data_IF_464455723203
#
_entry.id   IF_464455723203
#
_cell.length_a   1.000
_cell.length_b   1.000
_cell.length_c   1.000
_cell.angle_alpha   90.00
_cell.angle_beta   90.00
_cell.angle_gamma   90.00
#
_symmetry.space_group_name_H-M   'P 1'
#
loop_
_entity.id
_entity.type
_entity.pdbx_description
1 polymer ?
#
# COMPACT_ATOMS: atom_id res chain seq x y z
N UNK A 1 44.87 24.64 -28.22
CA UNK A 1 45.13 24.79 -26.53
C UNK A 1 44.35 26.45 -26.66
N UNK A 2 43.92 26.35 -25.74
CA UNK A 2 43.10 25.48 -24.35
C UNK A 2 41.33 25.68 -24.42
N UNK A 3 41.29 24.90 -23.85
CA UNK A 3 39.62 24.17 -23.35
C UNK A 3 39.43 24.98 -22.52
N UNK A 4 38.63 26.02 -21.86
CA UNK A 4 37.29 26.39 -21.08
C UNK A 4 37.07 24.97 -20.61
N UNK A 5 36.68 24.58 -19.56
CA UNK A 5 36.28 23.81 -18.52
C UNK A 5 35.07 24.25 -18.30
N UNK A 6 34.07 24.63 -18.19
CA UNK A 6 32.92 25.23 -18.00
C UNK A 6 32.58 24.25 -16.52
N UNK A 7 32.96 24.65 -15.33
CA UNK A 7 32.86 24.10 -14.15
C UNK A 7 31.27 23.66 -13.86
N UNK A 8 31.50 22.39 -13.32
CA UNK A 8 29.44 21.96 -13.04
C UNK A 8 29.62 22.39 -11.69
N UNK A 9 28.53 23.31 -11.69
CA UNK A 9 27.72 24.08 -9.95
C UNK A 9 27.42 22.82 -9.92
N UNK A 10 28.03 22.12 -8.86
CA UNK A 10 27.31 20.94 -7.46
C UNK A 10 25.98 21.81 -6.93
N UNK A 11 25.33 20.75 -7.12
CA UNK A 11 23.76 21.79 -6.37
C UNK A 11 23.79 21.34 -4.83
N UNK A 12 23.04 22.39 -3.92
CA UNK A 12 23.30 22.41 -2.35
C UNK A 12 22.97 20.88 -1.93
N UNK A 13 23.50 20.44 -1.07
CA UNK A 13 23.26 19.31 0.19
C UNK A 13 21.81 18.16 -0.75
N UNK A 14 22.62 17.63 -1.70
CA UNK A 14 21.47 16.56 -2.26
C UNK A 14 21.17 15.82 -1.54
N UNK A 15 19.78 15.32 -0.93
CA UNK A 15 19.63 14.41 -0.49
C UNK A 15 19.75 13.01 -1.01
N UNK A 16 20.49 11.78 -0.38
CA UNK A 16 20.24 10.92 -1.34
C UNK A 16 19.16 10.07 -1.59
N UNK A 17 19.38 9.21 -2.44
CA UNK A 17 17.68 8.69 -2.74
C UNK A 17 17.23 7.63 -1.65
N UNK A 18 18.20 7.58 -0.41
CA UNK A 18 17.89 6.62 0.65
C UNK A 18 17.54 7.57 1.80
N UNK A 19 17.64 8.94 1.81
CA UNK A 19 17.14 9.97 2.62
C UNK A 19 16.01 10.15 2.04
N UNK A 20 15.50 10.44 0.69
CA UNK A 20 14.33 10.58 -0.19
C UNK A 20 13.06 9.07 0.33
N UNK A 21 13.57 7.95 0.27
CA UNK A 21 12.73 6.67 0.73
C UNK A 21 12.55 7.07 2.54
N UNK A 22 13.73 7.46 3.01
CA UNK A 22 13.54 7.29 4.51
C UNK A 22 12.15 8.38 5.09
N UNK A 23 11.97 9.83 4.33
CA UNK A 23 11.19 10.86 4.57
C UNK A 23 9.82 10.53 3.45
N UNK A 24 9.56 9.18 2.74
CA UNK A 24 8.18 8.80 1.92
C UNK A 24 7.69 8.11 3.21
N UNK A 25 8.67 7.10 3.78
CA UNK A 25 7.71 6.17 4.78
C UNK A 25 7.59 7.07 6.19
N UNK A 26 8.55 7.94 6.66
CA UNK A 26 7.73 8.40 7.55
C UNK A 26 6.66 9.49 7.09
N UNK A 27 6.74 10.32 6.09
CA UNK A 27 5.09 10.74 5.52
C UNK A 27 3.99 9.82 5.88
N UNK A 28 4.24 8.59 5.15
CA UNK A 28 3.56 7.52 5.09
C UNK A 28 2.99 7.30 6.50
N UNK A 29 3.83 7.13 7.53
CA UNK A 29 3.27 7.00 8.76
C UNK A 29 2.74 8.20 9.52
N UNK A 30 2.80 9.42 9.16
CA UNK A 30 2.64 10.51 9.77
C UNK A 30 0.92 10.63 8.96
N UNK A 31 0.78 10.25 7.70
CA UNK A 31 -0.40 10.30 7.39
C UNK A 31 -1.43 8.94 7.71
N UNK A 32 -0.84 7.86 8.05
CA UNK A 32 -1.78 6.59 9.27
C UNK A 32 -2.24 7.33 10.16
N UNK A 33 -1.42 7.95 10.68
CA UNK A 33 -1.83 8.73 12.05
C UNK A 33 -2.69 9.91 11.90
N UNK A 34 -2.45 10.65 11.07
CA UNK A 34 -3.74 11.63 10.22
C UNK A 34 -4.76 10.89 10.06
N UNK A 35 -5.04 9.93 9.60
CA UNK A 35 -5.84 9.26 9.27
C UNK A 35 -6.63 8.80 10.57
N UNK A 36 -6.35 8.23 11.51
CA UNK A 36 -6.95 7.98 12.69
C UNK A 36 -7.41 9.51 13.59
N UNK A 37 -6.83 10.58 13.17
CA UNK A 37 -7.36 11.62 14.10
C UNK A 37 -8.83 11.32 13.85
N UNK A 38 -10.12 11.55 12.21
CA UNK A 38 -11.49 11.70 12.30
C UNK A 38 -11.97 10.46 13.13
N UNK A 39 -11.64 9.56 13.28
CA UNK A 39 -11.66 8.33 14.45
C UNK A 39 -11.60 8.76 16.04
N UNK A 40 -11.15 9.68 16.27
CA UNK A 40 -10.74 10.00 17.66
C UNK A 40 -11.22 10.90 18.05
N UNK A 41 -11.44 11.81 17.43
CA UNK A 41 -12.23 13.41 17.19
C UNK A 41 -13.28 12.78 16.37
N UNK A 42 -14.78 12.22 17.25
CA UNK A 42 -15.94 12.63 16.86
C UNK A 42 -16.10 13.84 17.29
N UNK A 43 -16.58 14.86 16.49
CA UNK A 43 -17.10 16.11 16.21
C UNK A 43 -18.10 16.40 17.56
N UNK A 44 -18.12 16.76 18.40
CA UNK A 44 -19.61 17.18 19.04
C UNK A 44 -20.54 17.08 18.10
N UNK A 45 -21.60 16.71 18.85
CA UNK A 45 -23.07 17.27 17.46
C UNK A 45 -23.28 18.58 17.33
N UNK A 46 -23.03 19.58 18.00
CA UNK A 46 -22.86 21.04 17.67
C UNK A 46 -22.69 21.32 16.74
N UNK A 47 -21.79 20.65 15.88
CA UNK A 47 -21.22 21.07 14.36
C UNK A 47 -22.27 20.54 13.36
N UNK A 48 -23.36 20.73 13.36
CA UNK A 48 -24.17 20.00 12.12
C UNK A 48 -24.54 21.38 11.84
N UNK A 49 -23.90 22.64 11.28
CA UNK A 49 -24.08 23.21 10.22
C UNK A 49 -24.99 22.51 8.83
N UNK A 50 -26.43 22.60 8.89
CA UNK A 50 -27.52 21.99 8.07
C UNK A 50 -28.09 20.32 8.31
N UNK A 51 -28.73 20.71 9.41
CA UNK A 51 -29.76 20.19 9.06
C UNK A 51 -30.21 18.27 8.21
N UNK A 52 -30.29 17.71 9.70
CA UNK A 52 -30.47 16.51 9.12
C UNK A 52 -31.30 16.07 10.73
N UNK A 53 -32.28 16.05 11.06
CA UNK A 53 -33.41 15.60 12.05
C UNK A 53 -33.78 13.74 11.47
N UNK A 54 -32.63 13.11 11.97
CA UNK A 54 -32.92 11.83 12.46
C UNK A 54 -33.26 11.44 13.86
N UNK A 55 -34.47 11.01 13.85
CA UNK A 55 -34.59 10.28 15.25
C UNK A 55 -33.79 9.28 15.58
N UNK A 56 -33.30 9.07 16.88
CA UNK A 56 -32.95 8.89 17.98
C UNK A 56 -33.64 7.32 18.16
N UNK A 57 -32.83 6.34 17.34
CA UNK A 57 -32.84 4.80 18.28
C UNK A 57 -32.23 4.74 18.92
N UNK A 58 -32.26 4.02 19.87
CA UNK A 58 -31.70 3.44 21.61
C UNK A 58 -30.94 2.32 21.20
N UNK A 59 -31.54 1.40 20.31
CA UNK A 59 -31.20 -0.34 20.27
C UNK A 59 -30.24 -0.65 19.64
N UNK A 60 -29.03 0.11 19.04
CA UNK A 60 -27.86 -0.55 18.87
C UNK A 60 -26.37 0.10 19.36
N UNK A 61 -26.48 -0.84 20.85
CA UNK A 61 -25.57 -0.80 21.64
C UNK A 61 -24.88 -2.36 21.56
N UNK A 62 -24.62 -2.75 20.50
CA UNK A 62 -24.15 -4.07 20.82
C UNK A 62 -22.43 -4.04 20.23
N UNK A 63 -21.25 -4.03 21.39
CA UNK A 63 -20.04 -4.90 21.10
C UNK A 63 -19.27 -4.41 19.97
N UNK A 64 -18.63 -3.23 19.83
CA UNK A 64 -17.23 -2.48 19.54
C UNK A 64 -16.14 -2.64 20.67
N UNK A 65 -15.91 -4.15 21.91
CA UNK A 65 -14.66 -3.78 21.90
C UNK A 65 -13.25 -3.56 21.09
N UNK A 66 -13.26 -2.63 20.29
CA UNK A 66 -11.84 -2.55 19.60
C UNK A 66 -11.48 -1.43 20.67
N UNK A 67 -9.96 -2.01 21.09
CA UNK A 67 -9.51 -1.02 21.61
C UNK A 67 -9.18 0.66 21.37
N UNK A 68 -9.56 0.77 22.84
CA UNK A 68 -9.87 2.30 22.84
C UNK A 68 -8.73 2.96 22.86
N UNK A 69 -8.02 3.26 21.97
CA UNK A 69 -6.78 4.23 21.97
C UNK A 69 -7.34 5.42 22.48
N UNK A 70 -6.51 6.07 23.53
CA UNK A 70 -6.93 7.14 24.12
C UNK A 70 -6.71 8.21 22.99
N UNK A 71 -7.88 9.21 22.86
CA UNK A 71 -8.17 10.06 21.45
C UNK A 71 -6.51 11.29 21.94
N UNK A 72 -6.25 11.41 23.09
CA UNK A 72 -6.22 12.31 23.91
C UNK A 72 -3.89 12.43 23.41
N UNK A 73 -3.66 10.50 23.70
CA UNK A 73 -2.49 9.87 23.33
C UNK A 73 -2.78 10.07 22.03
N UNK A 74 -3.36 9.53 20.93
CA UNK A 74 -2.73 10.22 19.52
C UNK A 74 -3.13 11.51 18.88
N UNK A 75 -3.90 12.14 19.34
CA UNK A 75 -3.86 13.37 19.23
C UNK A 75 -2.50 14.14 19.08
N UNK A 76 -1.81 13.89 20.46
CA UNK A 76 -0.60 14.25 21.23
C UNK A 76 0.66 13.39 20.64
N UNK A 77 0.75 12.67 20.22
CA UNK A 77 1.42 12.02 19.37
C UNK A 77 1.87 12.43 18.20
N UNK A 78 0.42 12.96 17.71
CA UNK A 78 0.39 12.90 15.99
C UNK A 78 0.67 14.38 15.60
N UNK A 79 0.86 15.59 17.25
CA UNK A 79 0.87 17.04 17.16
C UNK A 79 2.72 16.50 17.59
N UNK A 80 3.14 15.82 18.07
CA UNK A 80 4.50 16.26 18.59
C UNK A 80 5.04 15.62 17.21
N UNK A 81 5.28 14.98 16.33
CA UNK A 81 5.14 13.70 15.36
C UNK A 81 5.61 15.04 13.96
N UNK A 82 4.50 16.14 14.04
CA UNK A 82 4.48 17.06 13.06
C UNK A 82 5.04 17.81 13.15
N UNK A 83 5.22 18.32 14.79
CA UNK A 83 6.29 19.23 15.48
C UNK A 83 8.12 18.96 15.11
N UNK A 84 8.18 17.30 14.70
CA UNK A 84 9.39 17.22 15.16
C UNK A 84 10.40 17.71 13.94
N UNK A 85 11.47 18.08 14.66
CA UNK A 85 12.74 18.91 13.43
C UNK A 85 12.67 17.79 12.36
N UNK A 86 12.52 16.66 12.40
CA UNK A 86 12.48 15.45 11.08
C UNK A 86 11.53 16.32 10.08
N UNK A 87 10.51 16.15 10.71
CA UNK A 87 9.02 16.18 9.76
C UNK A 87 9.12 18.01 9.36
N UNK A 88 9.67 18.47 9.88
CA UNK A 88 9.72 19.89 9.23
C UNK A 88 10.94 20.24 8.29
N UNK A 89 12.20 19.66 8.50
CA UNK A 89 12.97 19.32 7.63
C UNK A 89 12.84 19.00 6.52
N UNK A 90 11.76 17.49 6.24
CA UNK A 90 11.83 16.95 5.35
C UNK A 90 10.71 18.11 4.46
N UNK A 91 9.73 18.80 5.14
CA UNK A 91 8.58 19.52 4.52
C UNK A 91 9.08 21.07 4.11
N UNK A 92 10.45 21.53 4.25
CA UNK A 92 11.34 22.68 3.94
C UNK A 92 12.17 22.06 2.87
N UNK A 93 12.87 20.69 2.65
CA UNK A 93 13.62 20.54 1.68
C UNK A 93 12.46 19.92 0.51
N UNK A 94 11.24 19.70 0.63
CA UNK A 94 10.41 19.49 -0.33
C UNK A 94 9.92 20.43 -1.15
N UNK A 95 9.43 21.87 -0.14
CA UNK A 95 9.45 23.07 -0.62
C UNK A 95 10.52 23.79 -1.69
N UNK A 96 11.77 23.68 -1.29
CA UNK A 96 12.88 24.17 -2.24
C UNK A 96 13.12 22.95 -3.24
N UNK A 97 12.54 21.94 -3.33
CA UNK A 97 12.72 21.18 -4.64
C UNK A 97 11.79 21.69 -5.46
N UNK A 98 10.81 21.85 -4.94
CA UNK A 98 9.15 22.38 -5.33
C UNK A 98 9.73 23.51 -6.10
N UNK A 99 10.20 24.42 -5.46
CA UNK A 99 10.97 25.99 -6.08
C UNK A 99 11.91 25.91 -7.08
N UNK A 100 12.93 24.66 -6.91
CA UNK A 100 13.60 24.02 -7.91
C UNK A 100 13.07 23.45 -9.27
N UNK A 101 12.14 22.97 -9.20
CA UNK A 101 11.75 22.05 -10.51
C UNK A 101 9.92 22.16 -9.91
N UNK A 102 9.08 22.52 -11.07
CA UNK A 102 7.62 22.90 -10.85
C UNK A 102 7.12 21.61 -11.54
N UNK A 103 7.95 20.90 -12.36
CA UNK A 103 7.27 19.83 -13.06
C UNK A 103 6.69 18.29 -12.28
N UNK A 104 5.56 18.76 -11.58
CA UNK A 104 5.61 17.37 -10.50
C UNK A 104 4.69 16.17 -11.83
N UNK A 105 5.05 16.32 -13.02
CA UNK A 105 4.36 15.16 -13.84
C UNK A 105 5.10 13.67 -13.78
N UNK A 106 6.34 13.87 -12.85
CA UNK A 106 6.89 12.26 -13.34
C UNK A 106 6.49 12.03 -11.63
N UNK A 107 5.53 12.65 -10.79
CA UNK A 107 5.29 12.15 -9.43
C UNK A 107 3.97 11.22 -9.85
N UNK A 108 3.12 11.26 -10.95
CA UNK A 108 1.84 9.93 -11.16
C UNK A 108 2.48 8.40 -10.84
N UNK A 109 3.80 8.54 -11.58
CA UNK A 109 4.83 7.35 -11.13
C UNK A 109 5.23 6.85 -9.88
N UNK A 110 5.37 7.57 -8.90
CA UNK A 110 5.66 7.60 -7.92
C UNK A 110 4.29 7.13 -6.72
N UNK A 111 4.78 5.81 -6.38
CA UNK A 111 3.85 5.13 -5.06
C UNK A 111 3.43 6.14 -4.26
N UNK A 112 2.34 6.46 -3.87
CA UNK A 112 1.84 7.23 -2.38
C UNK A 112 1.80 6.39 -1.63
N UNK A 113 2.00 5.11 -1.13
CA UNK A 113 2.25 4.05 -0.26
C UNK A 113 3.14 2.82 -0.27
N UNK A 114 3.52 2.06 0.99
CA UNK A 114 4.35 1.28 1.21
C UNK A 114 5.90 1.37 0.61
N UNK A 115 6.05 2.64 1.32
CA UNK A 115 7.29 3.09 1.41
C UNK A 115 7.89 2.91 2.84
N UNK A 116 6.92 2.33 3.57
CA UNK A 116 7.61 2.01 5.49
C UNK A 116 8.40 0.16 5.02
N UNK A 117 7.29 -0.55 4.19
CA UNK A 117 7.50 -1.78 3.44
C UNK A 117 9.23 -1.88 2.61
N UNK A 118 9.09 -0.66 2.13
CA UNK A 118 10.33 -1.06 1.46
C UNK A 118 11.44 -0.88 2.09
N UNK A 119 11.72 0.36 3.09
CA UNK A 119 12.75 0.39 4.19
C UNK A 119 12.62 -0.93 5.05
N UNK A 120 11.66 -1.18 5.45
CA UNK A 120 12.07 -2.28 6.41
C UNK A 120 12.49 -3.52 5.57
N UNK A 121 12.14 -3.84 4.22
CA UNK A 121 12.82 -4.81 3.72
C UNK A 121 14.24 -4.84 2.96
N UNK A 122 14.07 -3.20 2.78
CA UNK A 122 16.33 -2.92 2.86
C UNK A 122 16.78 -2.95 4.30
N UNK A 123 16.42 -3.18 5.37
CA UNK A 123 16.85 -3.35 6.60
C UNK A 123 17.25 -4.92 7.09
N UNK A 124 16.13 -5.04 6.66
CA UNK A 124 16.43 -7.15 6.64
C UNK A 124 17.15 -7.36 5.63
N UNK A 125 17.06 -6.74 4.44
CA UNK A 125 18.24 -7.51 3.87
C UNK A 125 19.93 -6.86 4.69
N UNK A 126 20.31 -5.54 4.93
CA UNK A 126 20.92 -5.48 5.33
C UNK A 126 21.55 -5.84 6.53
N UNK A 127 20.60 -6.62 7.34
CA UNK A 127 21.35 -6.92 8.52
C UNK A 127 21.20 -8.27 8.58
N UNK A 128 21.10 -9.08 7.27
CA UNK A 128 21.32 -10.54 6.95
C UNK A 128 23.13 -10.71 6.70
N UNK A 129 23.51 -9.54 6.15
CA UNK A 129 24.97 -9.63 5.59
C UNK A 129 25.77 -9.81 7.10
N UNK A 130 25.51 -9.82 8.30
CA UNK A 130 26.09 -10.28 9.62
C UNK A 130 26.14 -11.66 10.10
N UNK A 131 24.64 -12.81 9.01
CA UNK A 131 24.56 -14.13 10.12
C UNK A 131 24.23 -14.85 8.77
N UNK A 132 25.01 -15.42 7.92
CA UNK A 132 24.67 -16.25 7.25
C UNK A 132 24.57 -15.78 5.79
N UNK A 133 25.04 -16.63 4.47
CA UNK A 133 24.86 -16.58 3.06
C UNK A 133 24.15 -16.80 2.82
N UNK A 134 22.04 -15.88 2.83
CA UNK A 134 21.94 -16.35 2.02
C UNK A 134 21.58 -15.77 0.42
N UNK A 135 22.22 -15.97 -0.36
CA UNK A 135 22.14 -15.85 -1.98
C UNK A 135 21.78 -14.21 -2.13
N UNK A 136 22.44 -14.00 -2.46
CA UNK A 136 22.63 -12.79 -3.50
C UNK A 136 22.11 -13.98 -5.11
N UNK A 137 21.01 -14.45 -4.78
CA UNK A 137 20.63 -14.68 -6.46
C UNK A 137 20.65 -13.72 -7.67
N UNK A 138 21.87 -13.89 -8.21
CA UNK A 138 21.81 -13.58 -9.93
C UNK A 138 20.78 -14.07 -10.56
N UNK A 139 20.33 -13.02 -11.50
CA UNK A 139 19.51 -13.14 -12.36
C UNK A 139 18.88 -14.78 -13.09
N UNK A 140 18.48 -15.60 -12.16
CA UNK A 140 18.18 -16.61 -12.59
C UNK A 140 16.46 -16.61 -12.54
N UNK A 141 16.24 -17.32 -13.65
CA UNK A 141 14.81 -17.48 -13.91
C UNK A 141 13.91 -17.74 -12.57
N UNK A 142 12.94 -16.54 -12.02
CA UNK A 142 12.48 -16.94 -11.07
C UNK A 142 11.34 -17.90 -10.83
N UNK A 143 11.97 -18.83 -9.66
CA UNK A 143 10.82 -20.11 -10.22
C UNK A 143 8.95 -19.87 -9.62
N UNK A 144 8.68 -19.24 -11.00
CA UNK A 144 6.76 -19.16 -10.78
C UNK A 144 5.98 -20.21 -10.48
N UNK A 145 6.91 -21.38 -11.18
CA UNK A 145 5.95 -22.57 -10.82
C UNK A 145 6.28 -23.08 -9.35
N UNK A 146 7.18 -23.06 -8.17
CA UNK A 146 7.47 -22.86 -7.14
C UNK A 146 6.42 -22.07 -5.85
N UNK A 147 6.50 -20.87 -6.79
CA UNK A 147 5.55 -19.59 -6.04
C UNK A 147 4.22 -19.95 -6.54
N UNK A 148 3.77 -20.58 -7.28
CA UNK A 148 2.58 -20.34 -7.95
C UNK A 148 1.94 -22.45 -7.12
N UNK A 149 2.70 -22.93 -7.33
CA UNK A 149 2.24 -24.39 -6.81
C UNK A 149 2.01 -24.04 -5.36
N UNK A 150 3.10 -22.96 -4.20
CA UNK A 150 3.08 -22.78 -2.65
C UNK A 150 1.06 -22.09 -2.47
N UNK A 151 1.48 -21.37 -3.62
CA UNK A 151 -0.03 -20.27 -3.92
C UNK A 151 -1.26 -21.22 -3.42
N UNK A 152 -0.98 -22.46 -4.53
CA UNK A 152 -2.30 -23.20 -4.86
C UNK A 152 -2.18 -24.31 -3.99
N UNK A 153 -1.36 -24.56 -3.04
CA UNK A 153 -1.64 -25.43 -1.43
C UNK A 153 -2.42 -24.48 -0.27
N UNK A 154 -1.39 -23.23 -0.25
CA UNK A 154 -2.28 -22.35 0.65
C UNK A 154 -3.78 -21.78 0.15
N UNK A 155 -3.63 -22.05 -0.70
CA UNK A 155 -5.28 -21.26 -0.88
C UNK A 155 -6.18 -22.61 -2.26
N UNK A 156 -6.18 -23.51 -1.61
CA UNK A 156 -7.06 -24.56 -2.31
C UNK A 156 -8.37 -24.19 -3.48
N UNK A 157 -9.05 -22.99 -3.03
CA UNK A 157 -10.02 -22.40 -3.86
C UNK A 157 -10.00 -21.69 -4.39
N UNK A 158 -8.64 -21.29 -5.22
CA UNK A 158 -8.27 -20.75 -6.66
C UNK A 158 -7.64 -21.76 -7.74
N UNK A 159 -8.46 -21.49 -8.54
CA UNK A 159 -8.20 -21.91 -9.86
C UNK A 159 -6.47 -20.74 -10.63
N UNK A 160 -6.05 -21.69 -10.77
CA UNK A 160 -4.56 -20.82 -11.45
C UNK A 160 -4.34 -22.34 -12.52
N UNK A 161 -3.94 -21.20 -13.45
CA UNK A 161 -3.57 -21.66 -14.95
C UNK A 161 -2.23 -20.87 -15.38
N UNK A 162 -1.05 -21.43 -15.77
CA UNK A 162 -0.51 -21.21 -16.46
C UNK A 162 0.16 -20.96 -17.58
N UNK A 163 0.04 -20.18 -18.49
CA UNK A 163 -0.02 -20.03 -19.86
C UNK A 163 1.20 -19.02 -20.55
N UNK A 164 1.33 -19.60 -22.08
CA UNK A 164 2.32 -19.12 -22.76
C UNK A 164 3.77 -18.75 -21.94
N UNK A 165 4.22 -20.20 -21.91
CA UNK A 165 5.94 -19.96 -21.54
C UNK A 165 5.90 -19.37 -20.13
N UNK A 166 5.17 -19.28 -18.89
CA UNK A 166 5.15 -19.06 -17.55
C UNK A 166 5.11 -17.28 -17.88
N UNK A 167 4.60 -16.79 -18.84
CA UNK A 167 4.39 -15.48 -18.91
C UNK A 167 3.19 -14.96 -18.73
N UNK A 168 1.94 -15.90 -18.78
CA UNK A 168 0.48 -15.63 -18.66
C UNK A 168 0.17 -16.47 -17.45
N UNK A 169 -0.78 -15.91 -16.05
CA UNK A 169 -0.70 -16.53 -14.92
C UNK A 169 -2.14 -15.99 -14.93
N UNK A 170 -3.03 -16.61 -15.12
CA UNK A 170 -4.65 -16.73 -14.74
C UNK A 170 -5.40 -17.44 -13.58
N UNK A 171 -5.71 -16.39 -12.64
CA UNK A 171 -6.39 -16.84 -11.30
C UNK A 171 -7.57 -16.41 -11.43
N UNK A 172 -8.31 -17.59 -10.65
CA UNK A 172 -9.94 -17.27 -10.66
C UNK A 172 -10.36 -18.54 -9.35
N UNK A 173 -11.34 -17.28 -8.65
CA UNK A 173 -12.17 -17.82 -7.80
C UNK A 173 -13.77 -17.25 -7.68
N UNK A 174 -14.33 -18.19 -6.85
CA UNK A 174 -15.88 -18.32 -6.63
C UNK A 174 -16.34 -17.18 -5.47
N UNK A 175 -16.57 -16.17 -5.64
CA UNK A 175 -17.53 -15.70 -4.17
C UNK A 175 -19.07 -16.00 -4.54
N UNK A 176 -19.89 -15.95 -3.69
CA UNK A 176 -21.48 -16.13 -3.65
C UNK A 176 -22.41 -15.77 -4.69
N UNK A 177 -22.08 -14.68 -5.08
CA UNK A 177 -22.37 -13.43 -6.06
C UNK A 177 -21.47 -12.90 -6.84
N UNK A 178 -20.38 -14.02 -7.17
CA UNK A 178 -19.01 -12.62 -7.83
C UNK A 178 -18.02 -13.78 -8.06
N UNK A 179 -18.03 -13.51 -9.59
CA UNK A 179 -16.49 -14.65 -10.27
C UNK A 179 -15.59 -13.68 -10.05
N UNK A 180 -14.85 -13.89 -9.74
CA UNK A 180 -13.41 -13.10 -9.31
C UNK A 180 -12.15 -13.90 -10.65
N UNK A 181 -11.57 -12.59 -11.67
CA UNK A 181 -11.19 -13.25 -12.42
C UNK A 181 -9.81 -12.61 -12.64
N UNK A 182 -8.40 -12.95 -12.46
CA UNK A 182 -7.50 -11.57 -12.67
C UNK A 182 -6.31 -12.49 -13.69
N UNK A 183 -5.55 -11.81 -13.94
CA UNK A 183 -4.81 -11.49 -15.29
C UNK A 183 -3.71 -11.59 -14.73
N UNK A 184 -2.64 -12.26 -14.35
CA UNK A 184 -1.18 -11.46 -14.45
C UNK A 184 0.01 -11.57 -15.55
N UNK A 185 0.19 -10.53 -16.42
CA UNK A 185 1.30 -10.49 -17.07
C UNK A 185 2.34 -10.26 -16.98
N UNK A 186 3.49 -11.33 -17.66
CA UNK A 186 5.57 -10.59 -17.40
C UNK A 186 5.76 -10.21 -18.72
N UNK A 187 5.98 -8.85 -18.04
CA UNK A 187 6.91 -8.95 -19.26
C UNK A 187 8.34 -8.25 -19.20
N UNK A 188 9.50 -8.59 -20.26
CA UNK A 188 10.37 -8.41 -20.16
C UNK A 188 10.86 -7.11 -20.04
N UNK A 189 11.54 -5.88 -19.69
CA UNK A 189 11.82 -4.87 -19.93
C UNK A 189 13.08 -5.28 -20.23
N UNK A 190 13.83 -3.37 -21.35
CA UNK A 190 14.58 -3.31 -22.11
C UNK A 190 16.20 -3.47 -21.33
N UNK A 191 15.76 -3.16 -19.61
CA UNK A 191 16.82 -3.10 -18.68
C UNK A 191 17.32 -5.23 -18.80
N UNK A 192 16.48 -5.74 -18.81
CA UNK A 192 16.10 -7.01 -18.51
C UNK A 192 15.54 -7.56 -17.30
N UNK A 193 14.97 -6.87 -16.89
CA UNK A 193 14.19 -6.76 -15.40
C UNK A 193 12.94 -7.34 -16.14
N UNK A 194 12.25 -8.20 -15.26
CA UNK A 194 10.49 -8.33 -15.23
C UNK A 194 9.44 -7.23 -14.91
N UNK A 195 8.78 -6.72 -15.52
CA UNK A 195 7.47 -5.86 -15.17
C UNK A 195 6.50 -7.38 -15.27
N UNK A 196 6.10 -6.94 -13.77
CA UNK A 196 4.23 -7.98 -13.46
C UNK A 196 2.96 -6.81 -13.77
N UNK A 197 2.17 -6.76 -14.77
CA UNK A 197 0.97 -6.21 -14.97
C UNK A 197 -0.25 -7.51 -14.62
N UNK A 198 -0.91 -6.50 -13.27
CA UNK A 198 -2.00 -7.55 -13.32
C UNK A 198 -3.53 -6.63 -13.37
N UNK A 199 -4.04 -7.20 -14.30
CA UNK A 199 -5.53 -6.85 -14.06
C UNK A 199 -6.76 -7.64 -13.54
N UNK A 200 -7.79 -7.45 -13.04
CA UNK A 200 -8.67 -7.66 -12.63
C UNK A 200 -10.44 -7.60 -13.78
N UNK A 201 -10.58 -8.78 -14.21
CA UNK A 201 -10.81 -9.00 -15.65
C UNK A 201 -12.76 -8.66 -15.16
N UNK A 202 -12.92 -7.71 -15.74
CA UNK A 202 -14.30 -7.69 -15.68
C UNK A 202 -14.99 -6.36 -16.23
N UNK A 203 -16.58 -5.91 -16.50
CA UNK A 203 -17.04 -4.74 -16.43
C UNK A 203 -17.66 -4.24 -15.37
N UNK A 204 -17.82 -4.83 -14.49
CA UNK A 204 -18.49 -3.51 -13.12
C UNK A 204 -17.56 -2.77 -12.52
N UNK A 205 -18.29 -2.08 -12.26
CA UNK A 205 -16.87 -0.84 -11.81
C UNK A 205 -15.90 -1.36 -10.73
N UNK A 206 -15.98 -2.41 -9.90
CA UNK A 206 -15.30 -2.68 -8.68
C UNK A 206 -14.60 -3.52 -9.90
N UNK A 207 -14.33 -4.33 -10.71
CA UNK A 207 -12.85 -4.71 -11.44
C UNK A 207 -12.08 -3.99 -12.11
N UNK A 208 -12.13 -2.47 -12.79
CA UNK A 208 -11.34 -1.64 -12.80
C UNK A 208 -10.76 -1.29 -11.96
N UNK A 209 -11.50 -0.36 -10.59
CA UNK A 209 -11.27 -0.29 -9.13
C UNK A 209 -10.05 -1.33 -8.89
N UNK A 210 -10.08 -2.60 -9.06
CA UNK A 210 -9.21 -3.21 -8.36
C UNK A 210 -7.74 -3.64 -9.59
N UNK A 211 -8.20 -3.62 -11.01
CA UNK A 211 -7.15 -3.31 -11.58
C UNK A 211 -6.31 -1.75 -11.08
N UNK A 212 -6.70 -1.02 -10.91
CA UNK A 212 -6.00 0.13 -10.74
C UNK A 212 -5.14 0.20 -9.40
N UNK A 213 -5.84 -0.12 -8.35
CA UNK A 213 -5.22 -0.61 -6.86
C UNK A 213 -4.10 -1.97 -7.19
N UNK A 214 -4.05 -2.82 -7.90
CA UNK A 214 -3.06 -3.40 -7.84
C UNK A 214 -2.21 -3.05 -8.76
N UNK A 215 -2.21 -2.01 -9.85
CA UNK A 215 -1.08 -1.45 -10.26
C UNK A 215 -0.34 -0.38 -9.76
N UNK A 216 -0.98 0.47 -8.82
CA UNK A 216 -0.53 1.25 -7.40
C UNK A 216 0.26 0.51 -6.44
N UNK A 217 0.31 -0.91 -6.59
CA UNK A 217 0.83 -2.00 -5.51
C UNK A 217 2.49 -1.12 -4.96
N UNK A 218 3.08 -1.11 -3.48
CA UNK A 218 4.32 -0.57 -3.12
C UNK A 218 5.11 -1.75 -3.76
N UNK A 219 4.88 -3.01 -4.17
CA UNK A 219 5.98 -4.38 -4.56
C UNK A 219 6.00 -4.59 -5.97
N UNK A 220 5.76 -3.51 -7.18
CA UNK A 220 5.40 -4.21 -8.89
C UNK A 220 5.65 -5.47 -9.06
N UNK A 221 7.21 -5.10 -8.90
CA UNK A 221 7.65 -6.93 -9.38
C UNK A 221 7.75 -7.85 -8.48
N UNK A 222 7.01 -8.01 -7.36
CA UNK A 222 7.05 -9.02 -6.33
C UNK A 222 5.64 -9.76 -6.67
N UNK A 223 6.17 -11.08 -7.05
CA UNK A 223 5.37 -11.98 -7.36
C UNK A 223 4.23 -12.77 -6.33
N UNK A 224 5.07 -13.04 -5.47
CA UNK A 224 4.21 -13.70 -4.50
C UNK A 224 3.26 -12.62 -3.24
N UNK A 225 4.33 -11.73 -3.31
CA UNK A 225 3.10 -10.25 -3.03
C UNK A 225 1.97 -10.20 -3.57
N UNK A 226 1.85 -9.93 -4.83
CA UNK A 226 0.68 -9.42 -5.77
C UNK A 226 -0.21 -11.16 -5.83
N UNK A 227 -0.07 -12.25 -5.63
CA UNK A 227 -0.81 -13.25 -5.19
C UNK A 227 -0.94 -13.05 -3.93
N UNK A 228 -0.53 -13.41 -2.68
CA UNK A 228 -1.10 -12.88 -1.33
C UNK A 228 -2.30 -11.62 -2.04
N UNK A 229 -2.30 -10.34 -2.49
CA UNK A 229 -2.68 -9.26 -2.56
C UNK A 229 -4.18 -9.92 -3.46
N UNK A 230 -4.00 -10.67 -3.98
CA UNK A 230 -4.96 -11.08 -4.92
C UNK A 230 -5.68 -12.53 -4.12
N UNK A 231 -5.66 -12.49 -3.28
CA UNK A 231 -5.85 -13.49 -2.00
C UNK A 231 -6.74 -13.01 -1.18
N UNK A 232 -6.31 -12.11 -0.61
CA UNK A 232 -6.74 -10.85 0.38
C UNK A 232 -8.60 -10.47 -0.53
N UNK A 233 -8.81 -11.00 -1.86
CA UNK A 233 -10.24 -10.71 -2.28
C UNK A 233 -11.03 -11.54 -1.57
N UNK A 234 -10.40 -12.64 -1.28
CA UNK A 234 -11.83 -13.65 -0.69
C UNK A 234 -12.83 -13.17 -0.05
N UNK A 235 -12.25 -11.74 0.34
CA UNK A 235 -13.61 -11.44 1.20
C UNK A 235 -14.45 -10.32 0.88
N UNK A 236 -14.51 -9.94 -0.34
CA UNK A 236 -14.93 -8.81 -1.46
C UNK A 236 -16.49 -9.15 -1.01
N UNK A 237 -17.04 -7.70 -1.08
CA UNK A 237 -18.54 -7.45 -0.27
C UNK A 237 -18.46 -7.76 0.86
N UNK A 238 -18.31 -8.26 1.81
CA UNK A 238 -17.77 -8.84 3.32
C UNK A 238 -17.08 -7.81 4.13
N UNK A 239 -15.64 -8.06 3.97
CA UNK A 239 -15.13 -6.88 4.50
C UNK A 239 -15.39 -4.99 4.11
N UNK A 240 -15.68 -4.66 5.43
CA UNK A 240 -15.89 -3.25 6.01
C UNK A 240 -14.05 -2.47 5.85
N UNK A 241 -14.33 -0.98 4.98
CA UNK A 241 -13.24 -0.73 5.08
C UNK A 241 -12.55 -0.18 6.18
N UNK A 242 -11.04 -0.30 6.45
CA UNK A 242 -10.72 -0.52 7.66
C UNK A 242 -9.96 1.22 8.02
N UNK A 243 -10.58 2.29 7.06
CA UNK A 243 -10.44 3.52 7.12
C UNK A 243 -11.61 4.20 7.51
N UNK A 244 -12.70 3.90 6.40
CA UNK A 244 -14.16 4.90 7.28
C UNK A 244 -15.08 3.32 7.86
N UNK A 245 -14.81 2.57 7.81
CA UNK A 245 -15.56 1.44 8.60
C UNK A 245 -17.00 0.84 7.84
N UNK A 246 -17.01 1.63 6.95
CA UNK A 246 -18.16 1.40 6.04
C UNK A 246 -17.82 0.52 4.86
N UNK A 247 -19.38 -0.76 4.73
CA UNK A 247 -19.09 -1.67 3.67
C UNK A 247 -19.28 -1.42 2.32
N UNK A 248 -19.53 0.07 2.38
CA UNK A 248 -20.00 0.85 0.49
C UNK A 248 -19.50 2.20 1.40
N UNK A 249 -19.11 2.91 -0.03
CA UNK A 249 -18.18 4.28 0.02
C UNK A 249 -19.92 5.15 -0.44
N UNK A 250 -19.82 6.21 -0.63
CA UNK A 250 -20.84 7.61 -1.60
C UNK A 250 -21.73 6.93 -2.52
N UNK A 251 -20.66 6.02 -3.42
CA UNK A 251 -20.98 5.79 -4.88
C UNK A 251 -21.30 4.26 -4.80
N UNK A 252 -21.72 3.89 -3.37
CA UNK A 252 -22.59 2.56 -3.52
C UNK A 252 -21.18 1.17 -3.81
N UNK A 253 -20.02 1.75 -4.06
CA UNK A 253 -18.54 0.84 -4.03
C UNK A 253 -18.40 0.42 -2.58
N UNK A 254 -18.30 -1.21 -2.60
CA UNK A 254 -16.88 -2.28 -2.01
C UNK A 254 -15.90 -1.58 -1.86
N UNK A 255 -15.15 -1.97 -0.76
CA UNK A 255 -13.42 -2.24 -0.38
C UNK A 255 -12.83 -2.68 -1.71
N UNK A 256 -12.46 -1.61 -3.22
CA UNK A 256 -11.48 -2.70 -4.34
C UNK A 256 -9.63 -2.36 -3.62
N UNK A 257 -9.60 -1.94 -3.09
CA UNK A 257 -8.21 -1.39 -2.37
C UNK A 257 -7.45 -2.64 -1.58
N UNK A 258 -6.42 -3.25 -1.49
CA UNK A 258 -5.73 -4.20 -0.46
C UNK A 258 -4.67 -3.70 0.22
N UNK A 259 -4.01 -3.60 1.18
CA UNK A 259 -2.77 -3.04 1.93
C UNK A 259 -2.48 -3.46 2.85
N UNK A 260 -1.18 -4.14 2.84
CA UNK A 260 -0.64 -5.12 3.83
C UNK A 260 -0.44 -4.38 5.03
N UNK A 261 -0.38 -4.67 6.05
CA UNK A 261 -0.16 -4.14 7.58
C UNK A 261 0.55 -5.18 8.63
N UNK A 262 2.25 -4.86 8.91
CA UNK A 262 2.29 -5.97 9.93
C UNK A 262 2.07 -5.68 10.99
N UNK A 263 1.40 -6.87 11.82
CA UNK A 263 1.26 -6.64 13.31
C UNK A 263 1.73 -7.36 14.17
N UNK A 264 2.07 -7.00 14.97
CA UNK A 264 2.94 -8.03 16.22
C UNK A 264 1.96 -8.85 16.74
N UNK A 265 2.04 -10.15 16.89
CA UNK A 265 1.69 -10.96 17.87
C UNK A 265 2.16 -10.98 19.19
N UNK A 266 1.90 -10.75 20.20
CA UNK A 266 1.53 -11.28 21.54
C UNK A 266 2.68 -11.32 21.99
N UNK A 267 3.31 -12.80 20.78
CA UNK A 267 4.28 -13.50 20.79
C UNK A 267 5.65 -13.10 20.47
N UNK A 268 5.26 -11.82 19.63
CA UNK A 268 6.90 -11.45 18.84
C UNK A 268 6.41 -11.76 17.92
N UNK A 269 6.26 -12.64 17.34
CA UNK A 269 5.53 -13.22 15.68
C UNK A 269 5.05 -11.77 15.03
N UNK A 270 5.07 -11.24 13.95
CA UNK A 270 4.95 -10.26 12.87
C UNK A 270 4.53 -11.20 12.43
N UNK A 271 2.83 -10.80 11.77
CA UNK A 271 1.94 -11.22 10.82
C UNK A 271 1.24 -10.12 10.09
N UNK A 272 1.91 -10.52 8.34
CA UNK A 272 1.38 -9.94 7.53
C UNK A 272 -0.51 -9.96 7.80
N UNK A 273 -1.27 -9.16 7.62
CA UNK A 273 -2.66 -8.98 7.74
C UNK A 273 -2.91 -7.92 6.21
N UNK A 274 -3.87 -8.25 5.42
CA UNK A 274 -4.55 -7.55 4.93
C UNK A 274 -5.78 -6.55 4.76
N UNK A 275 -5.98 -5.63 5.09
CA UNK A 275 -6.83 -4.42 4.84
C UNK A 275 -7.75 -4.26 3.79
N UNK A 276 -8.72 -4.18 4.06
CA UNK A 276 -9.96 -3.90 2.72
C UNK A 276 -10.26 -2.00 3.03
N UNK A 277 -9.76 -1.13 1.85
CA UNK A 277 -10.00 -0.14 1.59
C UNK A 277 -10.94 0.35 0.53
N UNK A 278 -11.37 0.89 0.69
CA UNK A 278 -12.47 1.82 -0.73
C UNK A 278 -11.10 2.64 -1.15
N UNK A 279 -11.41 2.83 -2.75
CA UNK A 279 -10.35 3.52 -3.15
C UNK A 279 -9.81 4.98 -3.15
N UNK A 280 -11.16 5.89 -2.89
CA UNK A 280 -10.78 6.93 -1.71
C UNK A 280 -10.56 6.78 -1.00
N UNK A 281 -10.41 5.45 0.18
CA UNK A 281 -10.09 5.64 1.47
C UNK A 281 -8.02 5.53 1.37
N UNK A 282 -7.58 5.31 0.52
CA UNK A 282 -6.34 4.55 0.22
C UNK A 282 -5.59 6.54 0.34
#
# INVERSE_FOLDING_TARGET
MALEVSSSQQPAADWDETQCKAALAHLEKLQEQASLLPRCCRWPPDFDIVGRTTSYDPSHNTTSQDRAHDPGSILHGFKAAWQSQETQSILEHTKESQKADPDLSACVRVPKYGWVDILDNEKEAGAVEKGDQIAMLNNEEVDITGIVDAFKHEHPKFKVNIEADNQLINIMFRLPTLLMRFRVLRRKETNGNYKLDAECVGKMPLFPAITRCLASRPRPNDLKYLLDMIAAYTNTRRASCAKCTRLVDSSGMTPAARRSKRVESPEGASNLVWEALHERCL
#
